data_IF_357817471206
#
_entry.id   IF_357817471206
#
_cell.length_a   1.000
_cell.length_b   1.000
_cell.length_c   1.000
_cell.angle_alpha   90.00
_cell.angle_beta   90.00
_cell.angle_gamma   90.00
#
_symmetry.space_group_name_H-M   'P 1'
#
loop_
_entity.id
_entity.type
_entity.pdbx_description
1 polymer ?
#
# COMPACT_ATOMS: atom_id res chain seq x y z
N UNK A 1 15.99 -2.25 24.07
CA UNK A 1 15.68 -1.57 22.85
C UNK A 1 15.71 -2.55 21.47
N UNK A 2 13.69 -2.71 20.77
CA UNK A 2 14.19 -4.06 19.86
C UNK A 2 14.78 -3.18 18.36
N UNK A 3 15.42 -3.68 17.86
CA UNK A 3 16.36 -3.60 16.41
C UNK A 3 14.97 -3.66 15.79
N UNK A 4 14.67 -2.31 14.49
CA UNK A 4 13.80 -2.55 13.84
C UNK A 4 13.98 -4.36 12.86
N UNK A 5 14.92 -4.99 12.95
CA UNK A 5 15.15 -6.68 12.53
C UNK A 5 14.41 -7.28 12.62
N UNK A 6 13.69 -7.24 14.12
CA UNK A 6 13.00 -7.82 14.93
C UNK A 6 11.19 -7.37 15.03
N UNK A 7 10.86 -6.10 14.25
CA UNK A 7 9.77 -5.51 13.80
C UNK A 7 9.58 -6.18 12.53
N UNK A 8 10.45 -6.48 11.79
CA UNK A 8 10.10 -6.83 10.41
C UNK A 8 10.31 -8.28 10.19
N UNK A 9 10.82 -8.62 10.98
CA UNK A 9 10.49 -10.30 10.81
C UNK A 9 9.77 -10.84 11.89
N UNK A 10 8.65 -11.40 11.12
CA UNK A 10 7.75 -12.21 11.02
C UNK A 10 8.38 -13.96 10.96
N UNK A 11 8.05 -14.26 11.85
CA UNK A 11 9.62 -15.58 12.34
C UNK A 11 8.91 -17.31 11.55
N UNK A 12 7.39 -17.08 10.99
CA UNK A 12 6.85 -17.58 9.99
C UNK A 12 6.10 -17.01 9.39
N UNK A 13 5.26 -18.00 7.82
CA UNK A 13 4.01 -17.71 7.51
C UNK A 13 2.60 -18.11 8.49
N UNK A 14 2.88 -18.59 9.48
CA UNK A 14 2.04 -18.87 10.33
C UNK A 14 1.47 -17.98 11.59
N UNK A 15 2.01 -16.77 11.76
CA UNK A 15 2.00 -16.16 12.85
C UNK A 15 0.90 -14.65 11.88
N UNK A 16 -0.20 -14.32 12.77
CA UNK A 16 -1.17 -13.40 12.53
C UNK A 16 -0.49 -12.10 12.70
N UNK A 17 -0.42 -10.99 11.89
CA UNK A 17 0.15 -9.86 12.07
C UNK A 17 -0.38 -9.03 12.70
N UNK A 18 -0.05 -8.70 13.59
CA UNK A 18 -0.70 -7.23 14.67
C UNK A 18 -0.14 -5.82 14.27
N UNK A 19 -0.55 -5.29 15.01
CA UNK A 19 -0.30 -3.65 15.64
C UNK A 19 0.91 -3.55 16.41
N UNK A 20 2.14 -3.03 15.92
CA UNK A 20 2.94 -2.57 16.68
C UNK A 20 2.94 -1.44 16.96
N UNK A 21 3.69 -0.85 18.21
CA UNK A 21 3.60 0.51 18.32
C UNK A 21 5.00 1.14 17.72
N UNK A 22 5.28 1.96 16.88
CA UNK A 22 6.37 2.50 16.11
C UNK A 22 6.13 4.02 15.92
N UNK A 23 7.34 4.24 15.42
CA UNK A 23 7.63 5.65 14.73
C UNK A 23 7.59 5.92 13.08
N UNK A 24 7.65 7.22 13.07
CA UNK A 24 7.35 7.25 11.30
C UNK A 24 8.82 7.15 11.01
N UNK A 25 10.02 7.00 11.42
CA UNK A 25 11.42 6.44 10.89
C UNK A 25 11.30 5.01 11.19
N UNK A 26 10.78 4.46 12.22
CA UNK A 26 10.45 3.00 11.88
C UNK A 26 9.73 2.59 10.76
N UNK A 27 9.33 3.34 10.38
CA UNK A 27 8.32 2.87 9.38
C UNK A 27 8.88 3.56 8.16
N UNK A 28 9.92 4.33 7.60
CA UNK A 28 10.66 4.55 6.43
C UNK A 28 11.71 3.70 6.71
N UNK A 29 12.35 3.72 7.69
CA UNK A 29 13.26 2.38 7.71
C UNK A 29 12.96 0.77 7.53
N UNK A 30 11.68 0.77 7.73
CA UNK A 30 10.48 -0.83 7.28
C UNK A 30 10.66 -1.07 5.59
N UNK A 31 10.26 0.61 5.60
CA UNK A 31 9.85 0.60 3.62
C UNK A 31 11.39 -0.02 2.96
N UNK A 32 12.39 0.92 2.97
CA UNK A 32 13.91 0.68 3.06
C UNK A 32 14.49 -0.64 2.79
N UNK A 33 13.95 -1.68 3.98
CA UNK A 33 14.02 -3.21 4.38
C UNK A 33 13.84 -3.59 3.28
N UNK A 34 12.27 -3.44 3.17
CA UNK A 34 11.65 -4.09 2.36
C UNK A 34 11.54 -3.94 0.67
N UNK A 35 11.86 -2.74 0.17
CA UNK A 35 12.49 -2.37 -0.90
C UNK A 35 13.90 -3.38 -1.65
N UNK A 36 14.82 -3.71 -0.18
CA UNK A 36 15.99 -4.30 -0.55
C UNK A 36 15.92 -6.00 -0.28
N UNK A 37 14.86 -6.46 0.55
CA UNK A 37 15.23 -7.89 0.91
C UNK A 37 13.78 -8.72 -0.02
N UNK A 38 12.49 -8.22 -0.46
CA UNK A 38 11.61 -8.62 -1.82
C UNK A 38 10.34 -7.62 -1.75
N UNK A 39 10.60 -6.64 -2.65
CA UNK A 39 9.39 -5.41 -2.52
C UNK A 39 8.09 -5.84 -2.52
N UNK A 40 8.03 -6.64 -3.61
CA UNK A 40 7.04 -7.65 -4.09
C UNK A 40 6.23 -8.38 -2.74
N UNK A 41 6.31 -8.73 -1.57
CA UNK A 41 5.97 -9.39 -0.79
C UNK A 41 5.63 -8.77 0.72
N UNK A 42 5.78 -7.86 0.68
CA UNK A 42 5.81 -6.82 2.32
C UNK A 42 4.59 -5.38 2.00
N UNK A 43 3.69 -5.60 2.58
CA UNK A 43 2.56 -3.96 2.94
C UNK A 43 2.73 -3.82 3.81
N UNK A 44 3.93 -2.56 3.99
CA UNK A 44 3.80 -1.66 5.26
C UNK A 44 2.71 -0.96 5.43
N UNK A 45 2.33 -0.72 6.67
CA UNK A 45 1.13 0.30 6.92
C UNK A 45 1.47 1.10 8.06
N UNK A 46 1.18 2.28 8.35
CA UNK A 46 1.53 2.93 9.58
C UNK A 46 0.01 3.57 9.73
N UNK A 47 -0.35 3.83 11.19
CA UNK A 47 -1.30 4.89 11.23
C UNK A 47 -0.90 5.42 12.81
N UNK A 48 -1.13 6.26 13.24
CA UNK A 48 -0.94 7.07 14.45
C UNK A 48 -0.20 7.01 15.42
N UNK A 49 1.13 6.13 14.93
CA UNK A 49 2.62 5.94 15.91
C UNK A 49 2.37 4.17 15.53
N UNK A 50 1.29 3.48 15.09
CA UNK A 50 1.37 2.07 15.23
C UNK A 50 1.48 1.67 13.77
N UNK A 51 2.53 0.52 13.86
CA UNK A 51 2.85 0.14 12.06
C UNK A 51 2.13 -1.58 12.40
N UNK A 52 2.16 -2.08 11.23
CA UNK A 52 1.58 -3.36 10.79
C UNK A 52 2.04 -3.54 9.31
N UNK A 53 2.55 -5.22 9.63
CA UNK A 53 3.54 -5.12 8.25
C UNK A 53 2.79 -6.59 7.68
N UNK A 54 2.26 -6.43 6.75
CA UNK A 54 1.79 -7.79 6.08
C UNK A 54 2.67 -8.29 4.64
N UNK A 55 2.68 -9.59 4.67
CA UNK A 55 2.88 -10.62 3.98
C UNK A 55 2.28 -11.47 2.96
N UNK A 56 1.17 -10.84 2.22
CA UNK A 56 0.11 -11.24 0.92
C UNK A 56 0.31 -10.95 -0.28
N UNK A 57 0.54 -11.89 -0.28
CA UNK A 57 0.37 -11.87 -2.58
C UNK A 57 -1.05 -10.97 -2.98
N UNK A 58 -1.19 -10.70 -3.76
CA UNK A 58 -2.35 -10.25 -4.71
C UNK A 58 -2.92 -11.95 -4.73
N UNK A 59 -3.79 -12.16 -4.73
CA UNK A 59 -4.39 -13.81 -5.05
C UNK A 59 -5.32 -13.36 -6.12
N UNK A 60 -5.29 -14.35 -7.31
CA UNK A 60 -5.82 -14.42 -8.70
C UNK A 60 -7.03 -13.29 -8.79
N UNK A 61 -7.71 -13.93 -7.88
CA UNK A 61 -8.91 -13.45 -7.68
C UNK A 61 -9.61 -11.88 -7.44
N UNK A 62 -8.36 -11.59 -6.14
CA UNK A 62 -8.12 -10.44 -6.32
C UNK A 62 -8.31 -9.37 -7.22
N UNK A 63 -6.67 -9.37 -7.73
CA UNK A 63 -6.10 -8.99 -9.21
C UNK A 63 -7.40 -9.40 -10.28
N UNK A 64 -8.24 -10.28 -10.79
CA UNK A 64 -9.25 -10.28 -11.74
C UNK A 64 -10.43 -9.19 -11.27
N UNK A 65 -10.78 -8.42 -10.09
CA UNK A 65 -11.51 -8.11 -9.54
C UNK A 65 -10.92 -6.75 -10.05
N UNK A 66 -9.90 -6.37 -9.46
CA UNK A 66 -8.95 -5.07 -9.31
C UNK A 66 -8.86 -4.81 -10.79
N UNK A 67 -8.82 -5.31 -11.92
CA UNK A 67 -8.78 -5.13 -13.31
C UNK A 67 -10.12 -4.60 -14.23
N UNK A 68 -10.90 -5.68 -13.13
CA UNK A 68 -12.74 -4.89 -14.08
C UNK A 68 -13.16 -3.82 -13.62
N UNK A 69 -12.54 -3.70 -12.11
CA UNK A 69 -13.10 -2.17 -11.68
C UNK A 69 -11.91 -0.59 -13.01
N UNK A 70 -10.73 -1.36 -12.97
CA UNK A 70 -10.08 -0.45 -13.85
C UNK A 70 -10.88 -0.11 -14.94
N UNK A 71 -10.81 -1.73 -16.07
CA UNK A 71 -11.60 -1.22 -16.86
C UNK A 71 -13.12 -0.84 -16.74
N UNK A 72 -13.84 -0.81 -15.88
CA UNK A 72 -15.08 0.25 -15.76
C UNK A 72 -15.03 1.10 -15.89
N UNK A 73 -13.87 2.36 -15.18
CA UNK A 73 -13.92 3.22 -15.00
C UNK A 73 -12.66 3.75 -16.44
N UNK A 74 -11.89 2.83 -17.39
CA UNK A 74 -11.30 3.76 -18.40
C UNK A 74 -12.64 4.04 -19.30
N UNK A 75 -13.70 2.71 -19.71
CA UNK A 75 -14.99 2.85 -20.14
C UNK A 75 -15.79 3.85 -19.86
N UNK A 76 -16.29 4.16 -18.36
CA UNK A 76 -16.77 5.48 -17.78
C UNK A 76 -16.30 6.82 -18.44
N UNK A 77 -14.94 6.92 -18.34
CA UNK A 77 -14.30 7.99 -18.50
C UNK A 77 -13.84 7.97 -20.20
N UNK A 78 -14.47 7.28 -20.76
CA UNK A 78 -13.98 7.33 -21.98
C UNK A 78 -15.37 8.11 -22.61
N UNK A 79 -16.33 8.00 -22.20
CA UNK A 79 -17.44 9.01 -22.85
C UNK A 79 -17.41 9.97 -22.14
N UNK A 80 -17.19 10.28 -21.39
CA UNK A 80 -16.65 11.36 -20.51
C UNK A 80 -15.28 12.37 -20.62
N UNK A 81 -14.85 12.41 -22.02
CA UNK A 81 -13.95 13.43 -22.80
C UNK A 81 -13.22 14.42 -21.60
N UNK A 82 -14.62 15.31 -21.20
CA UNK A 82 -14.12 16.16 -20.24
C UNK A 82 -13.95 16.52 -18.79
N UNK A 83 -13.84 15.30 -18.68
CA UNK A 83 -12.92 14.97 -16.97
C UNK A 83 -12.01 14.27 -17.47
N UNK A 84 -10.71 14.84 -16.71
CA UNK A 84 -9.60 14.18 -16.26
C UNK A 84 -9.49 13.20 -15.39
N UNK A 85 -8.92 11.96 -15.25
CA UNK A 85 -8.59 11.45 -14.18
C UNK A 85 -7.05 10.66 -14.32
N UNK A 86 -7.12 10.09 -12.87
CA UNK A 86 -5.68 8.72 -12.74
C UNK A 86 -6.54 7.78 -12.79
N UNK A 87 -6.02 6.76 -12.77
CA UNK A 87 -6.33 5.62 -11.84
C UNK A 87 -5.41 4.61 -11.84
N UNK A 88 -4.72 4.56 -10.31
CA UNK A 88 -3.85 3.96 -9.93
C UNK A 88 -3.89 2.95 -9.09
N UNK A 89 -3.15 1.61 -9.28
CA UNK A 89 -2.94 0.34 -8.27
C UNK A 89 -1.62 0.70 -7.79
N UNK A 90 -1.88 -0.63 -6.52
CA UNK A 90 -0.48 -0.90 -6.00
C UNK A 90 0.08 0.04 -5.41
N UNK A 91 -0.52 1.35 -5.20
CA UNK A 91 0.48 2.29 -4.59
C UNK A 91 0.04 2.77 -3.25
N UNK A 92 1.40 3.15 -2.83
CA UNK A 92 1.43 3.60 -1.34
C UNK A 92 1.00 5.19 -1.37
N UNK A 93 0.45 5.28 -0.53
CA UNK A 93 -0.02 6.97 0.04
C UNK A 93 0.00 7.15 1.69
N UNK A 94 1.35 8.06 1.35
CA UNK A 94 1.77 8.34 2.72
C UNK A 94 1.26 9.85 2.93
N UNK A 95 1.17 9.78 3.90
CA UNK A 95 0.87 11.14 4.92
C UNK A 95 2.31 11.41 6.34
N UNK A 96 2.68 11.83 6.13
CA UNK A 96 4.04 11.77 6.84
C UNK A 96 4.00 12.35 8.17
N UNK A 97 4.77 11.71 8.94
CA UNK A 97 4.02 11.14 10.28
C UNK A 97 2.80 11.32 10.96
N UNK A 98 1.71 10.58 10.03
CA UNK A 98 0.66 10.75 10.39
C UNK A 98 0.06 9.16 9.93
N UNK A 99 -0.09 9.14 8.47
CA UNK A 99 -0.38 7.46 8.02
C UNK A 99 0.32 6.99 6.94
N UNK A 100 0.49 5.96 6.76
CA UNK A 100 0.91 4.98 5.42
C UNK A 100 0.04 3.72 5.18
N UNK A 101 -0.43 4.04 3.85
CA UNK A 101 -2.01 2.96 3.11
C UNK A 101 -1.61 2.79 1.69
N UNK A 102 -1.43 1.39 1.87
CA UNK A 102 -1.43 0.79 -0.10
C UNK A 102 -2.70 -0.15 0.03
N UNK A 103 -3.79 1.47 -0.97
CA UNK A 103 -5.05 0.85 -1.32
C UNK A 103 -5.04 -0.01 -2.80
N UNK A 104 -5.96 -0.88 -2.67
CA UNK A 104 -5.71 -1.69 -4.34
C UNK A 104 -5.68 -0.94 -5.16
N UNK A 105 -6.56 0.87 -5.54
CA UNK A 105 -6.98 1.25 -6.08
C UNK A 105 -7.53 2.41 -5.94
N UNK A 106 -6.95 3.36 -6.58
CA UNK A 106 -7.22 5.08 -6.29
C UNK A 106 -7.30 5.64 -7.77
N UNK A 107 -8.84 6.64 -7.11
CA UNK A 107 -9.11 7.20 -8.91
C UNK A 107 -8.95 8.58 -8.03
N UNK A 108 -7.90 9.71 -8.89
CA UNK A 108 -7.88 10.63 -8.79
C UNK A 108 -8.63 11.35 -9.96
N UNK A 109 -9.55 12.31 -9.79
CA UNK A 109 -10.74 13.25 -10.53
C UNK A 109 -10.17 14.42 -10.90
N UNK A 110 -9.92 14.98 -11.87
CA UNK A 110 -9.02 16.43 -11.98
C UNK A 110 -7.68 16.26 -12.34
N UNK A 111 -6.88 17.24 -12.86
CA UNK A 111 -5.54 17.75 -13.43
C UNK A 111 -4.54 17.16 -11.59
N UNK A 112 -4.62 17.42 -10.72
CA UNK A 112 -3.98 17.59 -9.64
C UNK A 112 -3.94 16.05 -8.58
N UNK A 113 -3.87 15.28 -9.44
CA UNK A 113 -3.05 14.14 -8.57
C UNK A 113 -1.83 13.95 -8.36
N UNK A 114 -1.29 13.54 -6.97
CA UNK A 114 0.11 13.52 -6.80
C UNK A 114 1.02 12.58 -7.90
N UNK A 115 1.84 13.50 -7.88
CA UNK A 115 3.49 12.72 -8.86
C UNK A 115 4.27 12.42 -7.88
#
# INVERSE_FOLDING_TARGET
MSTIAQLIIRRSSNEVPIWQTATWDDYLAGCKTAEIEQPDHFKIYFDQGYLFVDMEWEGIDHARVRELITMLIAFWFSQHPEHTFDCLGGCILEKPNQRAAAPDQVLYVGSDSPR
#
